data_IF_673802819763
#
_entry.id   IF_673802819763
#
_cell.length_a   1.000
_cell.length_b   1.000
_cell.length_c   1.000
_cell.angle_alpha   90.00
_cell.angle_beta   90.00
_cell.angle_gamma   90.00
#
_symmetry.space_group_name_H-M   'P 1'
#
loop_
_entity.id
_entity.type
_entity.pdbx_description
1 polymer ?
#
# COMPACT_ATOMS: atom_id res chain seq x y z
N UNK A 1 17.97 7.02 -10.58
CA UNK A 1 16.27 6.98 -11.17
C UNK A 1 14.98 6.58 -9.21
N UNK A 2 14.50 7.85 -9.05
CA UNK A 2 13.58 7.66 -7.73
C UNK A 2 12.30 7.45 -8.18
N UNK A 3 11.91 6.10 -7.62
CA UNK A 3 10.78 5.94 -7.00
C UNK A 3 9.55 5.65 -6.08
N UNK A 4 8.53 6.12 -6.72
CA UNK A 4 7.49 6.38 -5.54
C UNK A 4 7.25 5.36 -5.62
N UNK A 5 6.12 4.70 -4.49
CA UNK A 5 5.82 3.21 -3.63
C UNK A 5 4.19 3.32 -3.06
N UNK A 6 3.21 3.67 -3.88
CA UNK A 6 2.29 3.71 -2.87
C UNK A 6 2.20 2.71 -1.86
N UNK A 7 1.30 3.09 -0.98
CA UNK A 7 0.80 1.62 -0.05
C UNK A 7 -0.22 2.11 1.19
N UNK A 8 -0.88 1.52 1.47
CA UNK A 8 -1.42 1.68 2.43
C UNK A 8 -0.98 1.61 3.85
N UNK A 9 -1.16 2.46 5.19
CA UNK A 9 -0.87 2.72 5.92
C UNK A 9 -0.68 1.46 7.16
N UNK A 10 -1.73 0.58 7.28
CA UNK A 10 -1.29 -0.77 7.84
C UNK A 10 0.13 -1.12 8.43
N UNK A 11 0.51 -1.58 9.11
CA UNK A 11 1.75 -2.31 9.63
C UNK A 11 2.69 -2.85 8.70
N UNK A 12 1.57 -3.65 8.54
CA UNK A 12 1.97 -4.96 7.11
C UNK A 12 1.85 -4.49 5.90
N UNK A 13 1.54 -3.60 5.16
CA UNK A 13 1.52 -2.94 3.99
C UNK A 13 2.87 -1.59 3.72
N UNK A 14 3.56 -1.35 4.69
CA UNK A 14 4.34 -0.40 5.32
C UNK A 14 5.71 -1.58 5.23
N UNK A 15 5.85 -2.79 6.04
CA UNK A 15 6.68 -4.02 5.86
C UNK A 15 6.74 -4.30 4.82
N UNK A 16 6.07 -4.87 3.83
CA UNK A 16 6.06 -5.58 2.52
C UNK A 16 6.34 -3.98 1.51
N UNK A 17 6.28 -2.89 1.85
CA UNK A 17 6.77 -2.03 1.13
C UNK A 17 8.07 -1.37 1.24
N UNK A 18 8.75 -1.55 2.74
CA UNK A 18 10.26 -1.45 2.53
C UNK A 18 10.45 -2.73 2.61
N UNK A 19 10.23 -3.47 2.69
CA UNK A 19 10.96 -4.84 1.95
C UNK A 19 11.20 -4.53 0.28
N UNK A 20 10.04 -4.38 -0.64
CA UNK A 20 10.43 -4.47 -1.95
C UNK A 20 11.39 -3.25 -2.42
N UNK A 21 11.05 -2.12 -1.38
CA UNK A 21 11.80 -0.81 -2.06
C UNK A 21 13.74 -1.76 -1.46
N UNK A 22 13.58 -2.15 -0.43
CA UNK A 22 15.39 -2.62 -0.24
C UNK A 22 15.75 -3.18 -0.80
N UNK A 23 15.11 -3.86 -1.71
CA UNK A 23 15.23 -5.17 -2.80
C UNK A 23 15.66 -4.63 -4.15
N UNK A 24 14.80 -3.72 -4.22
CA UNK A 24 14.71 -2.59 -5.51
C UNK A 24 15.98 -1.86 -5.66
N UNK A 25 16.13 -1.14 -4.28
CA UNK A 25 17.58 -0.41 -3.93
C UNK A 25 18.79 -1.35 -4.35
N UNK A 26 19.20 -2.35 -3.39
CA UNK A 26 20.11 -3.71 -3.87
C UNK A 26 20.18 -4.25 -5.30
N UNK A 27 19.29 -4.17 -5.74
CA UNK A 27 19.40 -5.03 -7.28
C UNK A 27 19.35 -3.97 -8.37
N UNK A 28 18.48 -2.46 -8.24
CA UNK A 28 18.47 -1.97 -9.80
C UNK A 28 19.25 -0.65 -8.88
N UNK A 29 20.01 -0.51 -8.48
CA UNK A 29 20.39 0.83 -7.44
C UNK A 29 19.27 2.15 -7.77
N UNK A 30 18.11 1.52 -7.56
CA UNK A 30 16.84 2.49 -7.42
C UNK A 30 16.73 3.31 -5.96
N UNK A 31 16.96 4.49 -5.97
CA UNK A 31 16.37 5.09 -5.04
C UNK A 31 14.95 4.85 -4.50
N UNK A 32 14.38 4.62 -3.10
CA UNK A 32 12.51 4.53 -3.25
C UNK A 32 11.72 5.84 -2.11
N UNK A 33 11.33 6.12 -2.88
CA UNK A 33 10.20 6.80 -1.53
C UNK A 33 8.42 6.18 -1.52
N UNK A 34 8.35 5.88 -0.02
CA UNK A 34 6.85 5.63 -0.13
C UNK A 34 5.87 6.89 0.49
N UNK A 35 4.64 6.05 -0.19
CA UNK A 35 3.83 7.43 -0.16
C UNK A 35 2.50 6.92 0.19
N UNK A 36 1.98 6.83 1.72
CA UNK A 36 0.86 6.52 2.39
C UNK A 36 -0.52 6.57 1.43
N UNK A 37 -1.36 6.27 1.21
CA UNK A 37 -2.85 6.06 0.67
C UNK A 37 -4.07 5.23 1.29
N UNK A 38 -4.58 6.30 1.64
CA UNK A 38 -5.99 6.08 2.16
C UNK A 38 -6.72 5.67 1.64
N UNK A 39 -7.77 4.15 1.60
CA UNK A 39 -8.39 3.67 0.79
C UNK A 39 -9.85 3.69 1.33
N UNK A 40 -10.97 3.26 0.87
CA UNK A 40 -11.92 3.36 1.50
C UNK A 40 -12.32 2.08 2.76
N UNK A 41 -11.54 1.02 2.11
CA UNK A 41 -11.48 0.07 3.35
C UNK A 41 -10.63 0.38 4.34
N UNK A 42 -9.69 1.22 4.47
CA UNK A 42 -9.00 1.95 6.15
C UNK A 42 -9.81 2.18 6.80
N UNK A 43 -11.07 3.51 5.76
CA UNK A 43 -11.79 3.71 6.63
C UNK A 43 -13.13 2.94 7.09
N UNK A 44 -13.65 1.88 6.88
CA UNK A 44 -14.60 0.60 7.09
C UNK A 44 -14.24 -0.31 7.93
N UNK A 45 -14.14 0.06 9.13
CA UNK A 45 -13.91 -0.96 9.85
C UNK A 45 -15.16 -1.87 10.75
N UNK A 46 -16.42 -1.15 10.87
CA UNK A 46 -17.42 -1.82 11.58
C UNK A 46 -18.09 -2.72 10.76
N UNK A 47 -17.92 -2.84 9.54
CA UNK A 47 -19.15 -3.18 8.58
C UNK A 47 -18.59 -4.96 8.38
N UNK A 48 -19.28 -5.95 8.22
CA UNK A 48 -18.39 -7.30 7.67
C UNK A 48 -17.74 -6.95 6.08
N UNK A 49 -17.09 -6.91 5.78
CA UNK A 49 -16.61 -6.94 4.19
C UNK A 49 -17.84 -7.71 3.03
N UNK A 50 -18.09 -8.65 3.23
CA UNK A 50 -19.94 -9.51 2.99
C UNK A 50 -20.55 -8.66 2.37
N UNK A 51 -20.87 -7.58 3.38
CA UNK A 51 -22.23 -6.19 3.36
C UNK A 51 -21.67 -5.27 2.52
N UNK A 52 -19.99 -4.95 2.70
CA UNK A 52 -19.64 -3.91 1.23
C UNK A 52 -19.36 -4.44 0.54
N UNK A 53 -20.66 -4.52 -0.13
CA UNK A 53 -20.96 -4.69 -2.04
C UNK A 53 -19.84 -3.51 -2.56
N UNK A 54 -18.89 -3.97 -2.89
CA UNK A 54 -17.99 -2.80 -3.62
C UNK A 54 -16.42 -3.60 -4.27
N UNK A 55 -16.07 -3.37 -5.43
CA UNK A 55 -14.92 -4.41 -5.94
C UNK A 55 -14.05 -3.18 -5.72
N UNK A 56 -12.77 -3.89 -5.08
CA UNK A 56 -11.36 -2.99 -4.98
C UNK A 56 -11.17 -2.31 -3.59
N UNK A 57 -12.29 -2.82 -2.40
CA UNK A 57 -12.06 -1.31 -1.25
C UNK A 57 -10.86 -1.25 -0.75
N UNK A 58 -9.59 -1.71 -0.89
CA UNK A 58 -8.35 -1.43 -0.54
C UNK A 58 -7.67 -1.77 -1.54
N UNK A 59 -7.76 -1.21 -2.59
CA UNK A 59 -7.14 -1.36 -4.23
C UNK A 59 -7.39 -0.05 -5.00
N UNK A 60 -8.41 1.07 -5.15
CA UNK A 60 -9.29 1.87 -6.05
C UNK A 60 -8.46 2.94 -5.58
N UNK A 61 -7.80 3.52 -4.58
CA UNK A 61 -7.00 4.67 -4.30
C UNK A 61 -5.88 5.00 -4.36
N UNK A 62 -5.20 3.44 -4.61
CA UNK A 62 -3.44 2.86 -4.92
C UNK A 62 -3.11 3.06 -6.41
#
# INVERSE_FOLDING_TARGET
MKVVIGTRGSRLALWQTDYIGELLSEKEGVEFEKKIIKTTGDKITDVPLAKIGGKGLFVKEL
#
